data_IF_299155126593
#
_entry.id   IF_299155126593
#
_cell.length_a   1.000
_cell.length_b   1.000
_cell.length_c   1.000
_cell.angle_alpha   90.00
_cell.angle_beta   90.00
_cell.angle_gamma   90.00
#
_symmetry.space_group_name_H-M   'P 1'
#
loop_
_entity.id
_entity.type
_entity.pdbx_description
1 polymer ?
#
# COMPACT_ATOMS: atom_id res chain seq x y z
N UNK A 1 -7.52 19.90 16.82
CA UNK A 1 -6.85 18.12 16.55
C UNK A 1 -5.70 18.08 17.61
N UNK A 2 -6.23 17.72 18.88
CA UNK A 2 -4.85 17.05 19.62
C UNK A 2 -5.51 15.24 19.53
N UNK A 3 -4.05 15.28 19.07
CA UNK A 3 -3.54 13.58 18.65
C UNK A 3 -3.36 13.34 20.27
N UNK A 4 -4.17 12.00 20.90
CA UNK A 4 -4.19 11.25 22.24
C UNK A 4 -2.85 10.66 22.00
N UNK A 5 -1.83 11.05 23.31
CA UNK A 5 -0.40 10.48 23.08
C UNK A 5 -0.92 9.20 23.98
N UNK A 6 -0.87 8.38 22.31
CA UNK A 6 -0.81 7.00 22.72
C UNK A 6 0.55 6.60 23.17
N UNK A 7 0.29 5.44 23.79
CA UNK A 7 1.81 4.52 24.07
C UNK A 7 3.02 4.68 23.29
N UNK A 8 4.28 5.33 23.86
CA UNK A 8 5.21 5.44 23.09
C UNK A 8 5.30 4.12 22.77
N UNK A 9 5.71 3.67 21.57
CA UNK A 9 6.71 2.19 21.66
C UNK A 9 8.21 2.31 22.00
N UNK A 10 8.54 1.22 22.82
CA UNK A 10 9.84 1.57 23.16
C UNK A 10 10.78 1.25 22.22
N UNK A 11 11.58 2.30 22.10
CA UNK A 11 12.84 2.25 20.51
C UNK A 11 13.44 1.28 20.25
N UNK A 12 13.44 0.70 21.46
CA UNK A 12 14.36 -0.74 21.71
C UNK A 12 14.40 -1.73 20.99
N UNK A 13 12.94 -2.29 21.79
CA UNK A 13 12.50 -3.69 20.91
C UNK A 13 11.82 -3.28 19.58
N UNK A 14 12.75 -4.02 18.70
CA UNK A 14 12.36 -4.17 16.98
C UNK A 14 11.55 -4.94 17.46
N UNK A 15 9.95 -4.78 16.96
CA UNK A 15 8.96 -5.71 16.81
C UNK A 15 9.45 -6.95 15.72
N UNK A 16 9.66 -8.01 16.21
CA UNK A 16 9.78 -9.35 15.56
C UNK A 16 8.57 -9.72 14.86
N UNK A 17 7.67 -9.03 15.24
CA UNK A 17 6.18 -9.18 14.84
C UNK A 17 5.38 -8.37 14.41
N UNK A 18 5.15 -7.99 12.90
CA UNK A 18 4.29 -6.56 12.59
C UNK A 18 4.05 -5.51 13.69
N UNK A 19 3.96 -4.52 13.03
CA UNK A 19 2.90 -3.31 14.48
C UNK A 19 1.49 -2.76 13.03
N UNK A 20 0.74 -3.22 13.66
CA UNK A 20 -0.61 -2.64 13.66
C UNK A 20 -0.75 -0.96 14.06
N UNK A 21 -1.19 -0.19 13.26
CA UNK A 21 -1.22 0.94 13.61
C UNK A 21 -2.73 1.34 13.42
N UNK A 22 -3.41 1.92 14.30
CA UNK A 22 -4.45 2.39 14.07
C UNK A 22 -5.17 3.85 14.49
N UNK A 23 -5.42 4.64 13.68
CA UNK A 23 -5.65 6.58 13.63
C UNK A 23 -7.16 6.41 13.65
N UNK A 24 -7.77 6.61 14.74
CA UNK A 24 -9.04 7.23 15.03
C UNK A 24 -9.54 8.39 15.04
N UNK A 25 -10.13 9.10 14.28
CA UNK A 25 -10.95 10.75 14.62
C UNK A 25 -11.69 10.36 15.53
N UNK A 26 -11.51 11.27 16.97
CA UNK A 26 -12.73 10.80 18.01
C UNK A 26 -13.46 12.74 18.11
N UNK A 27 -15.02 12.74 18.45
CA UNK A 27 -15.41 13.45 18.40
C UNK A 27 -15.24 13.74 20.46
N UNK A 28 -14.46 15.57 20.34
CA UNK A 28 -13.53 15.83 21.65
C UNK A 28 -14.93 16.56 22.38
N UNK A 29 -15.54 16.67 21.82
CA UNK A 29 -16.83 17.43 22.36
C UNK A 29 -18.27 17.03 22.31
N UNK A 30 -19.08 16.76 23.03
CA UNK A 30 -20.60 16.14 22.89
C UNK A 30 -21.69 17.12 22.09
N UNK A 31 -21.89 17.43 21.02
CA UNK A 31 -22.37 18.52 19.72
C UNK A 31 -24.12 18.12 20.58
N UNK A 32 -24.66 19.01 19.58
CA UNK A 32 -26.52 18.80 19.80
C UNK A 32 -26.99 17.76 19.45
N UNK A 33 -27.62 16.77 19.95
CA UNK A 33 -27.97 15.92 18.87
C UNK A 33 -29.20 16.09 17.55
N UNK A 34 -28.39 15.51 16.48
CA UNK A 34 -28.61 15.62 15.24
C UNK A 34 -29.29 13.67 14.80
N UNK A 35 -30.52 13.56 14.01
CA UNK A 35 -30.64 12.24 13.31
C UNK A 35 -29.47 11.90 12.61
N UNK A 36 -29.11 10.52 12.86
CA UNK A 36 -27.78 9.98 11.86
C UNK A 36 -26.58 10.90 11.61
N UNK A 37 -26.46 11.70 13.10
CA UNK A 37 -25.10 11.98 13.64
C UNK A 37 -24.61 11.75 14.40
N UNK A 38 -23.21 11.48 14.53
CA UNK A 38 -22.27 11.37 16.02
C UNK A 38 -22.38 12.50 17.07
N UNK A 39 -23.00 12.41 18.22
CA UNK A 39 -22.75 13.63 18.93
C UNK A 39 -22.17 13.44 20.39
N UNK A 40 -21.72 12.28 20.74
CA UNK A 40 -21.28 12.08 22.31
C UNK A 40 -19.91 12.48 21.92
N UNK A 41 -19.28 12.85 22.87
CA UNK A 41 -17.63 12.65 23.08
C UNK A 41 -17.52 11.36 23.38
N UNK A 42 -16.27 11.35 22.39
CA UNK A 42 -15.87 9.73 22.61
C UNK A 42 -15.97 9.02 21.11
N UNK A 43 -16.94 9.49 20.58
CA UNK A 43 -17.78 8.94 19.14
C UNK A 43 -16.33 8.79 18.07
N UNK A 44 -15.71 7.31 17.85
CA UNK A 44 -15.66 7.94 16.54
C UNK A 44 -16.00 8.24 15.31
N UNK A 45 -15.41 9.20 14.27
CA UNK A 45 -15.98 10.03 12.99
C UNK A 45 -15.36 9.07 12.00
N UNK A 46 -13.93 8.88 12.17
CA UNK A 46 -13.66 7.69 10.92
C UNK A 46 -12.58 6.88 11.62
N UNK A 47 -11.95 5.95 11.28
CA UNK A 47 -10.99 5.01 11.40
C UNK A 47 -10.35 4.61 10.24
N UNK A 48 -8.97 4.73 10.08
CA UNK A 48 -8.06 3.94 9.63
C UNK A 48 -7.18 2.95 10.38
N UNK A 49 -6.92 1.63 9.51
CA UNK A 49 -5.93 1.00 10.61
C UNK A 49 -4.88 0.42 9.18
N UNK A 50 -3.69 -0.01 9.96
CA UNK A 50 -2.42 -0.13 8.93
C UNK A 50 -1.91 -0.62 9.67
N UNK A 51 -1.55 -2.03 8.83
CA UNK A 51 -0.10 -3.11 9.25
C UNK A 51 0.67 -2.72 8.71
N UNK A 52 1.86 -2.70 9.70
CA UNK A 52 3.01 -2.91 9.14
C UNK A 52 3.48 -4.01 9.23
N UNK A 53 3.70 -4.86 8.67
CA UNK A 53 4.94 -6.29 8.45
C UNK A 53 6.43 -6.08 8.23
N UNK A 54 7.19 -6.60 9.37
CA UNK A 54 8.57 -6.42 9.11
C UNK A 54 8.93 -7.72 8.53
N UNK A 55 7.80 -8.86 8.55
CA UNK A 55 8.47 -9.94 7.33
C UNK A 55 8.75 -9.62 6.50
N UNK A 56 9.90 -9.90 5.96
CA UNK A 56 11.06 -9.74 4.60
C UNK A 56 10.30 -10.86 3.45
N UNK A 57 8.70 -10.41 3.41
CA UNK A 57 8.23 -11.12 1.93
C UNK A 57 8.12 -9.88 1.10
N UNK A 58 9.65 -9.88 0.99
CA UNK A 58 9.77 -8.76 -0.71
C UNK A 58 8.90 -9.03 -1.33
N UNK A 59 8.08 -8.68 -1.69
CA UNK A 59 7.14 -8.32 -2.82
C UNK A 59 8.61 -7.28 -3.42
N UNK A 60 9.51 -7.99 -4.37
CA UNK A 60 10.51 -7.37 -4.74
C UNK A 60 10.65 -6.67 -6.30
N UNK A 61 10.11 -5.43 -5.92
CA UNK A 61 9.60 -4.08 -6.66
C UNK A 61 11.07 -3.49 -6.27
N UNK A 62 12.00 -3.07 -7.17
CA UNK A 62 13.29 -2.29 -7.57
C UNK A 62 12.62 -0.96 -7.88
N UNK A 63 12.54 0.28 -7.00
CA UNK A 63 12.28 1.46 -7.79
C UNK A 63 13.35 1.83 -8.56
N UNK A 64 12.79 2.64 -9.83
CA UNK A 64 13.59 3.07 -10.50
C UNK A 64 14.24 4.96 -10.48
N UNK A 65 15.07 5.71 -10.69
CA UNK A 65 14.92 6.79 -10.47
C UNK A 65 14.20 7.77 -11.12
N UNK A 66 12.97 8.39 -11.06
CA UNK A 66 12.33 9.32 -12.01
C UNK A 66 13.35 10.66 -12.24
N UNK A 67 13.68 10.74 -12.97
CA UNK A 67 14.66 12.13 -13.57
C UNK A 67 13.45 12.95 -14.54
N UNK A 68 14.34 14.09 -14.56
CA UNK A 68 13.49 15.34 -15.26
C UNK A 68 12.87 14.86 -16.52
N UNK A 69 13.92 14.32 -17.28
CA UNK A 69 13.88 14.22 -18.64
C UNK A 69 13.02 12.63 -18.83
N UNK A 70 12.81 11.70 -17.73
CA UNK A 70 11.77 10.54 -17.97
C UNK A 70 10.55 11.17 -17.39
N UNK A 71 10.48 12.24 -16.74
CA UNK A 71 8.86 12.64 -16.64
C UNK A 71 8.69 13.57 -17.56
N UNK A 72 8.97 14.19 -18.83
CA UNK A 72 9.01 14.33 -20.27
C UNK A 72 8.61 13.28 -21.14
N UNK A 73 9.56 12.66 -20.94
CA UNK A 73 9.24 11.27 -21.99
C UNK A 73 7.96 10.38 -21.42
N UNK A 74 7.41 10.33 -20.34
CA UNK A 74 6.45 9.81 -19.52
C UNK A 74 5.42 10.55 -19.72
N UNK A 75 5.52 12.08 -19.96
CA UNK A 75 4.24 13.05 -20.14
C UNK A 75 3.55 13.22 -19.12
N UNK A 76 4.93 13.06 -17.59
CA UNK A 76 4.42 13.34 -16.73
C UNK A 76 4.15 14.62 -15.90
N UNK A 77 3.68 15.46 -15.33
CA UNK A 77 3.54 16.71 -14.58
C UNK A 77 5.11 16.29 -13.89
N UNK A 78 5.81 17.56 -13.79
CA UNK A 78 7.25 18.10 -13.15
C UNK A 78 7.16 17.74 -11.70
N UNK A 79 5.78 17.66 -11.04
CA UNK A 79 5.42 17.33 -9.68
C UNK A 79 5.27 15.98 -9.05
N UNK A 80 5.45 15.43 -10.21
CA UNK A 80 5.26 13.79 -9.70
C UNK A 80 6.49 13.63 -9.10
N UNK A 81 6.03 12.56 -7.83
CA UNK A 81 7.48 12.22 -7.00
C UNK A 81 7.22 10.47 -7.19
N UNK A 82 6.54 10.03 -8.00
CA UNK A 82 6.27 8.42 -7.74
C UNK A 82 5.25 8.30 -9.52
N UNK A 83 5.71 7.24 -10.05
CA UNK A 83 4.76 6.62 -11.19
C UNK A 83 5.16 5.07 -11.17
N UNK A 84 3.91 4.72 -11.62
CA UNK A 84 4.33 3.09 -11.92
C UNK A 84 3.30 2.55 -13.00
N UNK A 85 4.55 1.63 -13.91
CA UNK A 85 4.12 1.24 -15.25
C UNK A 85 3.77 -0.42 -14.73
N UNK A 86 2.52 -0.71 -15.14
CA UNK A 86 2.21 -2.29 -15.19
C UNK A 86 1.09 -2.09 -16.59
N UNK A 87 1.03 -4.17 -17.09
CA UNK A 87 0.13 -4.01 -17.43
C UNK A 87 -0.08 -5.67 -17.33
N UNK A 88 -1.19 -6.46 -18.03
CA UNK A 88 -1.23 -7.57 -18.23
C UNK A 88 -1.11 -8.66 -16.74
N UNK A 89 -1.34 -7.84 -15.66
CA UNK A 89 -1.07 -8.32 -14.04
C UNK A 89 -1.90 -9.82 -13.93
N UNK A 90 -2.97 -9.58 -15.06
CA UNK A 90 -3.97 -11.04 -14.57
C UNK A 90 -3.10 -11.85 -15.53
N UNK A 91 -2.36 -11.73 -16.16
CA UNK A 91 -1.60 -12.84 -16.97
C UNK A 91 -0.15 -14.13 -16.18
N UNK A 92 0.20 -15.16 -16.66
CA UNK A 92 0.63 -15.74 -15.67
C UNK A 92 2.35 -15.31 -16.18
N UNK A 93 2.42 -14.87 -17.20
CA UNK A 93 3.84 -14.61 -17.62
C UNK A 93 4.25 -13.31 -17.14
N UNK A 94 3.27 -12.42 -16.81
CA UNK A 94 3.99 -10.97 -15.93
C UNK A 94 4.41 -11.67 -14.78
N UNK A 95 5.36 -10.28 -14.55
CA UNK A 95 6.41 -10.94 -12.94
C UNK A 95 6.69 -9.82 -12.71
N UNK A 96 7.22 -9.64 -11.41
CA UNK A 96 7.47 -8.61 -10.67
C UNK A 96 8.98 -7.66 -11.55
N UNK A 97 8.98 -8.42 -12.27
CA UNK A 97 10.04 -7.52 -12.97
C UNK A 97 9.69 -6.85 -14.36
N UNK A 98 8.35 -6.77 -14.56
CA UNK A 98 7.99 -6.42 -15.51
C UNK A 98 6.84 -4.98 -15.09
N UNK A 99 6.80 -4.78 -13.90
CA UNK A 99 6.81 -3.75 -13.13
C UNK A 99 7.24 -2.80 -12.80
N UNK A 100 7.07 -1.72 -13.56
CA UNK A 100 8.53 -0.23 -13.51
C UNK A 100 7.96 0.59 -12.34
N UNK A 101 8.55 0.73 -11.25
CA UNK A 101 7.96 1.51 -10.39
C UNK A 101 9.14 2.98 -9.86
N UNK A 102 8.68 3.93 -10.92
CA UNK A 102 9.75 5.00 -10.94
C UNK A 102 9.48 5.92 -9.45
N UNK A 103 10.41 6.53 -8.80
CA UNK A 103 10.36 7.29 -7.77
C UNK A 103 11.69 8.63 -7.82
N UNK A 104 10.92 9.55 -7.74
CA UNK A 104 12.03 10.67 -7.56
C UNK A 104 13.26 10.81 -7.11
N UNK A 105 14.03 10.54 -8.52
CA UNK A 105 15.53 10.50 -8.31
C UNK A 105 16.41 11.36 -6.60
N UNK A 106 15.40 12.44 -6.18
CA UNK A 106 16.26 13.00 -4.89
C UNK A 106 15.97 11.90 -3.70
N UNK A 107 14.57 12.15 -3.30
CA UNK A 107 13.70 11.32 -2.64
C UNK A 107 14.55 9.96 -2.64
N UNK A 108 14.71 9.04 -3.81
CA UNK A 108 14.96 7.76 -3.70
C UNK A 108 16.62 7.77 -3.76
N UNK A 109 17.28 8.26 -3.75
CA UNK A 109 19.08 9.00 -3.50
C UNK A 109 19.30 9.18 -1.77
N UNK A 110 18.40 10.31 -1.49
CA UNK A 110 18.05 10.26 0.28
C UNK A 110 18.13 8.98 0.89
N UNK A 111 16.85 8.16 0.52
CA UNK A 111 16.43 7.04 1.15
C UNK A 111 17.03 6.20 0.81
N UNK A 112 17.89 5.46 -0.05
CA UNK A 112 18.94 5.18 -0.41
C UNK A 112 20.50 4.99 0.66
N UNK A 113 20.55 6.29 0.85
CA UNK A 113 21.85 6.74 1.75
C UNK A 113 21.31 6.97 3.07
N UNK A 114 20.37 6.91 3.86
CA UNK A 114 19.48 6.69 4.57
C UNK A 114 18.62 5.48 5.11
N UNK A 115 18.62 4.13 4.72
CA UNK A 115 18.45 3.13 4.81
C UNK A 115 17.95 2.99 6.04
N UNK A 116 18.72 2.95 6.70
CA UNK A 116 18.33 2.44 8.66
C UNK A 116 17.15 3.42 8.91
N UNK A 117 17.13 4.88 8.48
CA UNK A 117 16.31 5.60 9.21
C UNK A 117 14.60 5.19 8.91
N UNK A 118 14.13 5.33 10.17
CA UNK A 118 12.78 5.38 9.92
C UNK A 118 12.11 6.10 8.93
N UNK A 119 12.23 7.09 8.37
CA UNK A 119 11.69 8.06 7.13
C UNK A 119 11.65 7.40 5.97
N UNK A 120 13.06 7.15 5.45
CA UNK A 120 13.37 5.92 4.83
C UNK A 120 12.86 4.79 4.59
N UNK A 121 12.54 3.76 5.44
CA UNK A 121 12.00 2.83 5.05
C UNK A 121 10.57 2.63 5.29
N UNK A 122 10.32 4.17 5.35
CA UNK A 122 8.46 4.75 5.70
C UNK A 122 8.24 5.12 4.23
N UNK A 123 9.10 5.86 3.44
CA UNK A 123 9.14 5.99 2.06
C UNK A 123 9.12 4.96 0.98
N UNK A 124 10.59 3.75 1.40
CA UNK A 124 10.68 2.79 0.44
C UNK A 124 9.20 1.74 0.29
N UNK A 125 8.56 1.68 1.45
CA UNK A 125 7.51 0.65 2.26
C UNK A 125 6.38 1.45 1.50
N UNK A 126 6.13 2.54 1.64
CA UNK A 126 4.81 3.53 0.79
C UNK A 126 4.87 2.89 -1.19
N UNK A 127 6.61 3.16 -1.57
CA UNK A 127 6.55 2.65 -2.80
C UNK A 127 6.10 1.71 -3.12
N UNK A 128 6.36 0.56 -2.55
CA UNK A 128 5.84 -1.01 -2.29
C UNK A 128 4.32 -0.87 -2.62
N UNK A 129 4.04 -0.26 -1.54
CA UNK A 129 2.23 0.12 -1.28
C UNK A 129 1.61 0.86 -2.50
N UNK A 130 2.36 1.82 -3.00
CA UNK A 130 1.97 2.08 -4.44
C UNK A 130 2.38 1.08 -5.77
N UNK A 131 3.24 0.29 -5.79
CA UNK A 131 3.10 -0.41 -7.00
C UNK A 131 1.79 -1.56 -6.55
N UNK A 132 1.61 -1.99 -5.35
CA UNK A 132 0.56 -2.95 -5.31
C UNK A 132 -0.62 -2.49 -5.77
N UNK A 133 -0.98 -0.96 -5.05
CA UNK A 133 -2.33 -0.48 -5.86
C UNK A 133 -2.25 -0.31 -6.78
N UNK A 134 -1.36 -0.34 -8.00
CA UNK A 134 -1.13 0.13 -9.29
C UNK A 134 -1.74 -1.20 -9.68
N UNK A 135 -0.80 -2.32 -9.40
CA UNK A 135 -1.39 -3.93 -9.92
C UNK A 135 -2.88 -3.51 -9.92
N UNK A 136 -3.33 -3.62 -8.66
CA UNK A 136 -4.75 -3.85 -8.53
C UNK A 136 -5.53 -2.63 -9.05
N UNK A 137 -5.35 -1.89 -9.47
CA UNK A 137 -5.96 -0.84 -10.01
C UNK A 137 -6.14 -1.57 -11.93
N UNK A 138 -4.61 -1.80 -12.29
CA UNK A 138 -4.65 -2.20 -13.52
C UNK A 138 -5.53 -4.01 -13.47
N UNK A 139 -5.53 -4.15 -12.69
CA UNK A 139 -6.51 -5.66 -12.40
C UNK A 139 -8.41 -5.40 -12.66
N UNK A 140 -8.38 -4.66 -12.40
CA UNK A 140 -9.46 -3.85 -12.00
C UNK A 140 -9.85 -3.10 -13.12
N UNK A 141 -9.37 -2.94 -13.92
CA UNK A 141 -9.42 -2.15 -15.70
C UNK A 141 -9.48 -3.58 -16.52
N UNK A 142 -8.17 -4.48 -16.45
CA UNK A 142 -8.59 -5.52 -17.18
C UNK A 142 -9.75 -6.21 -17.06
N UNK A 143 -10.69 -6.21 -16.03
CA UNK A 143 -11.57 -7.10 -15.63
C UNK A 143 -12.73 -6.25 -16.38
N UNK A 144 -12.32 -5.19 -16.62
CA UNK A 144 -13.99 -4.15 -16.73
C UNK A 144 -15.36 -4.28 -16.26
N UNK A 145 -14.79 -4.97 -14.74
CA UNK A 145 -16.19 -5.56 -14.12
C UNK A 145 -16.90 -7.16 -14.35
N UNK A 146 -15.85 -7.52 -15.20
CA UNK A 146 -16.10 -8.88 -15.31
C UNK A 146 -15.91 -9.88 -13.91
N UNK A 147 -16.55 -10.87 -13.51
CA UNK A 147 -16.31 -11.69 -12.56
C UNK A 147 -15.10 -12.75 -13.48
N UNK A 148 -13.66 -12.76 -12.47
CA UNK A 148 -12.97 -13.67 -12.57
C UNK A 148 -12.94 -14.86 -11.39
N UNK A 149 -12.80 -15.98 -12.24
CA UNK A 149 -12.74 -16.94 -10.83
C UNK A 149 -11.20 -17.31 -10.61
N UNK A 150 -10.56 -17.58 -9.19
CA UNK A 150 -9.19 -17.78 -8.99
C UNK A 150 -8.41 -18.49 -9.63
N UNK A 151 -9.04 -19.85 -9.90
CA UNK A 151 -8.46 -20.61 -11.37
C UNK A 151 -7.48 -20.37 -12.34
N UNK A 152 -8.64 -18.94 -12.93
CA UNK A 152 -8.19 -18.34 -14.30
C UNK A 152 -6.89 -17.56 -14.14
N UNK A 153 -6.79 -16.69 -12.40
CA UNK A 153 -5.63 -15.91 -12.49
C UNK A 153 -4.59 -16.76 -11.72
N UNK A 154 -4.59 -18.17 -11.71
CA UNK A 154 -3.38 -18.67 -10.31
C UNK A 154 -2.03 -18.59 -11.64
N UNK A 155 -1.37 -18.11 -10.62
CA UNK A 155 0.31 -17.95 -11.26
C UNK A 155 0.51 -16.13 -11.62
N UNK A 156 -0.47 -15.60 -12.17
CA UNK A 156 -0.50 -13.82 -12.14
C UNK A 156 0.04 -13.27 -11.01
N UNK A 157 0.82 -11.97 -11.55
CA UNK A 157 0.83 -11.54 -10.35
C UNK A 157 0.16 -10.65 -9.69
N UNK A 158 -0.74 -10.55 -9.91
CA UNK A 158 -2.02 -10.44 -8.74
C UNK A 158 -2.33 -11.50 -7.76
N UNK A 159 -2.32 -12.45 -8.21
CA UNK A 159 -2.41 -13.81 -7.45
C UNK A 159 -1.83 -14.17 -6.45
N UNK A 160 0.09 -13.98 -7.20
CA UNK A 160 1.00 -14.40 -6.06
C UNK A 160 1.14 -12.61 -5.03
N UNK A 161 0.80 -11.76 -5.23
CA UNK A 161 0.49 -10.52 -3.95
C UNK A 161 -0.57 -11.00 -3.21
N UNK A 162 -1.07 -11.45 -3.43
CA UNK A 162 -2.16 -12.11 -2.76
C UNK A 162 -2.43 -13.17 -1.63
N UNK A 163 -1.29 -14.16 -2.89
CA UNK A 163 -0.81 -15.17 -1.80
C UNK A 163 0.34 -14.77 -1.15
N UNK A 164 1.02 -14.24 -1.23
CA UNK A 164 2.43 -13.65 -0.50
C UNK A 164 1.66 -12.56 0.86
N UNK A 165 1.03 -11.83 0.91
CA UNK A 165 0.41 -11.70 2.09
C UNK A 165 -1.04 -12.70 3.26
N UNK A 166 -0.58 -13.67 2.84
CA UNK A 166 -1.15 -14.97 3.21
C UNK A 166 -1.64 -15.93 2.89
N UNK A 167 -0.08 -16.79 2.43
CA UNK A 167 0.51 -17.82 1.80
C UNK A 167 -0.62 -18.90 2.83
N UNK A 168 -1.43 -18.85 3.79
CA UNK A 168 -2.31 -20.11 3.99
C UNK A 168 -4.06 -20.00 4.18
N UNK A 169 -4.30 -19.05 3.50
CA UNK A 169 -5.62 -18.29 3.23
C UNK A 169 -6.06 -19.55 2.22
N UNK A 170 -7.12 -19.70 2.36
CA UNK A 170 -8.17 -20.50 1.80
C UNK A 170 -8.27 -20.29 0.53
N UNK A 171 -8.84 -21.40 -0.40
CA UNK A 171 -9.45 -20.85 -1.62
C UNK A 171 -10.70 -20.01 -2.03
N UNK A 172 -11.92 -20.10 -0.92
CA UNK A 172 -12.72 -19.66 -0.57
C UNK A 172 -12.81 -18.07 -0.07
N UNK A 173 -11.50 -18.14 0.99
CA UNK A 173 -11.02 -16.55 1.13
C UNK A 173 -10.21 -15.82 0.04
N UNK A 174 -9.52 -16.63 -0.87
CA UNK A 174 -9.07 -16.21 -2.35
C UNK A 174 -10.09 -15.72 -3.21
N UNK A 175 -11.05 -16.11 -3.15
CA UNK A 175 -11.87 -15.81 -4.29
C UNK A 175 -12.59 -14.58 -3.84
N UNK A 176 -12.73 -14.56 -2.43
CA UNK A 176 -13.63 -13.38 -1.72
C UNK A 176 -12.46 -12.03 -1.92
N UNK A 177 -11.36 -11.99 -1.93
CA UNK A 177 -10.53 -10.83 -2.76
C UNK A 177 -10.47 -10.34 -3.87
N UNK A 178 -11.57 -11.36 -4.98
CA UNK A 178 -11.73 -10.93 -6.18
C UNK A 178 -12.90 -10.53 -6.47
N UNK A 179 -13.91 -9.96 -5.20
CA UNK A 179 -15.29 -9.54 -5.11
C UNK A 179 -15.55 -8.26 -5.00
#
# INVERSE_FOLDING_TARGET
LQLANGVRPDPFRSPKAGCEVTFAAVLKKTLPKKPLTPHRSGTWLAKAHFSISTDDGEIGFTPRPLTGEDRVNLGLHPGVLRYVEVSDVLSPETTEQDVILWADEELLNAALAQQNSHGARAFLHQLSLTAISAIVTSAQQELNGQRIEWDEIQGSLLARIIIGRDPKMSQTSKQKYLE
#
